data_IF_503456909491
#
_entry.id   IF_503456909491
#
_cell.length_a   1.000
_cell.length_b   1.000
_cell.length_c   1.000
_cell.angle_alpha   90.00
_cell.angle_beta   90.00
_cell.angle_gamma   90.00
#
_symmetry.space_group_name_H-M   'P 1'
#
loop_
_entity.id
_entity.type
_entity.pdbx_description
1 polymer ?
#
# COMPACT_ATOMS: atom_id res chain seq x y z
N UNK A 1 4.04 -6.44 30.08
CA UNK A 1 3.77 -6.97 28.65
C UNK A 1 4.98 -8.22 28.84
N UNK A 2 5.26 -9.36 28.53
CA UNK A 2 6.38 -10.16 28.37
C UNK A 2 6.54 -10.63 27.04
N UNK A 3 7.89 -10.50 26.57
CA UNK A 3 7.71 -11.03 24.79
C UNK A 3 6.95 -11.96 24.04
N UNK A 4 6.67 -12.91 24.98
CA UNK A 4 5.59 -14.40 24.80
C UNK A 4 4.12 -13.64 25.22
N UNK A 5 3.93 -12.64 25.11
CA UNK A 5 2.14 -12.22 25.43
C UNK A 5 1.93 -11.33 24.17
N UNK A 6 3.49 -10.94 24.04
CA UNK A 6 3.51 -9.90 23.00
C UNK A 6 3.08 -10.55 21.29
N UNK A 7 4.08 -11.70 21.18
CA UNK A 7 3.55 -12.76 20.21
C UNK A 7 2.50 -13.79 20.09
N UNK A 8 2.24 -13.66 20.90
CA UNK A 8 0.89 -13.92 21.24
C UNK A 8 -0.51 -13.58 20.65
N UNK A 9 -0.09 -12.24 20.93
CA UNK A 9 -0.63 -11.46 20.54
C UNK A 9 -1.16 -10.88 19.38
N UNK A 10 0.04 -10.40 18.91
CA UNK A 10 0.43 -10.61 17.39
C UNK A 10 -0.21 -11.69 16.00
N UNK A 11 0.06 -12.79 16.77
CA UNK A 11 -0.58 -13.87 15.95
C UNK A 11 -2.09 -14.24 15.98
N UNK A 12 -2.67 -13.29 17.29
CA UNK A 12 -3.99 -13.02 17.36
C UNK A 12 -4.79 -12.19 16.38
N UNK A 13 -3.99 -10.62 15.85
CA UNK A 13 -3.83 -9.92 15.19
C UNK A 13 -3.94 -10.17 13.29
N UNK A 14 -2.92 -10.71 13.30
CA UNK A 14 -2.59 -11.59 11.88
C UNK A 14 -3.80 -12.33 11.32
N UNK A 15 -4.08 -13.05 12.20
CA UNK A 15 -5.15 -14.21 12.02
C UNK A 15 -6.76 -13.46 11.68
N UNK A 16 -7.18 -12.62 12.61
CA UNK A 16 -8.30 -12.09 12.64
C UNK A 16 -8.20 -10.97 11.18
N UNK A 17 -7.37 -10.46 10.69
CA UNK A 17 -6.96 -9.37 9.44
C UNK A 17 -7.29 -10.76 8.48
N UNK A 18 -6.82 -11.68 8.32
CA UNK A 18 -6.70 -12.78 7.62
C UNK A 18 -7.76 -13.10 7.10
N UNK A 19 -8.90 -13.52 8.64
CA UNK A 19 -10.12 -13.57 8.51
C UNK A 19 -11.10 -12.99 7.91
N UNK A 20 -10.37 -11.21 7.69
CA UNK A 20 -10.82 -10.16 6.93
C UNK A 20 -12.18 -9.45 7.30
N UNK A 21 -12.49 -10.12 8.87
CA UNK A 21 -13.67 -9.24 9.36
C UNK A 21 -12.86 -7.86 9.58
N UNK A 22 -12.48 -6.81 8.63
CA UNK A 22 -12.04 -6.03 9.17
C UNK A 22 -12.33 -4.64 9.79
N UNK A 23 -13.98 -5.18 10.18
CA UNK A 23 -15.25 -4.41 10.95
C UNK A 23 -14.30 -4.68 12.52
N UNK A 24 -14.82 -5.95 12.74
CA UNK A 24 -14.21 -6.22 14.01
C UNK A 24 -12.67 -6.34 14.20
N UNK A 25 -11.60 -6.12 13.23
CA UNK A 25 -10.52 -6.34 13.27
C UNK A 25 -9.92 -4.88 14.03
N UNK A 26 -10.86 -4.21 13.27
CA UNK A 26 -10.94 -2.63 13.84
C UNK A 26 -11.06 -1.98 15.17
N UNK A 27 -11.89 -2.67 15.57
CA UNK A 27 -12.68 -2.43 16.79
C UNK A 27 -11.54 -3.03 17.98
N UNK A 28 -11.13 -4.39 17.55
CA UNK A 28 -10.16 -5.09 18.34
C UNK A 28 -8.68 -4.22 18.75
N UNK A 29 -8.45 -3.82 17.27
CA UNK A 29 -7.06 -3.19 17.17
C UNK A 29 -7.10 -1.66 18.10
N UNK A 30 -8.44 -0.70 18.10
CA UNK A 30 -8.59 0.25 18.76
C UNK A 30 -8.93 0.30 20.26
N UNK A 31 -9.41 -0.60 21.23
CA UNK A 31 -9.47 -1.05 22.26
C UNK A 31 -8.52 -1.59 22.66
N UNK A 32 -7.38 -2.14 21.62
CA UNK A 32 -5.86 -2.60 21.97
C UNK A 32 -5.39 -1.03 22.34
N UNK A 33 -5.40 -0.41 21.35
CA UNK A 33 -4.24 0.60 21.42
C UNK A 33 -4.44 1.77 22.36
N UNK A 34 -5.99 1.77 23.13
CA UNK A 34 -6.30 2.23 23.89
C UNK A 34 -6.28 1.74 25.06
N UNK A 35 -5.88 0.61 25.88
CA UNK A 35 -5.32 -0.24 26.92
C UNK A 35 -3.66 -0.45 26.57
N UNK A 36 -2.95 0.05 25.47
CA UNK A 36 -1.56 -0.17 25.15
C UNK A 36 -1.09 1.01 24.47
N UNK A 37 -0.98 1.70 24.79
CA UNK A 37 -1.39 3.31 23.95
C UNK A 37 0.67 3.38 23.37
N UNK A 38 1.19 2.48 24.29
CA UNK A 38 2.78 2.43 23.76
C UNK A 38 3.49 1.79 23.00
N UNK A 39 2.15 0.50 22.40
CA UNK A 39 2.51 -1.14 21.73
C UNK A 39 2.54 -0.42 20.46
N UNK A 40 4.09 -0.48 19.65
CA UNK A 40 4.19 0.38 18.19
C UNK A 40 3.26 -0.85 17.35
N UNK A 41 3.24 -2.21 17.72
CA UNK A 41 2.92 -2.81 16.59
C UNK A 41 1.32 -2.99 16.67
N UNK A 42 0.49 -2.90 17.89
CA UNK A 42 -0.43 -3.05 17.51
C UNK A 42 -1.44 -1.10 16.73
N UNK A 43 -0.25 -0.09 16.98
CA UNK A 43 -0.70 1.18 16.08
C UNK A 43 -0.39 0.63 14.82
N UNK A 44 0.72 -0.21 14.44
CA UNK A 44 0.99 -1.17 13.25
C UNK A 44 0.00 -1.67 12.51
N UNK A 45 -0.71 -2.81 12.96
CA UNK A 45 -2.12 -3.48 12.53
C UNK A 45 -2.87 -2.29 12.52
N UNK A 46 -3.50 -1.61 13.14
CA UNK A 46 -4.52 -0.84 13.15
C UNK A 46 -4.87 0.01 12.02
N UNK A 47 -3.17 0.37 11.56
CA UNK A 47 -2.41 1.11 10.84
C UNK A 47 -2.87 0.52 9.41
N UNK A 48 -2.79 -1.07 9.32
CA UNK A 48 -2.85 -1.95 8.49
C UNK A 48 -3.94 -1.87 8.44
N UNK A 49 -5.19 -2.39 9.06
CA UNK A 49 -6.77 -2.10 8.78
C UNK A 49 -7.58 -0.90 8.06
N UNK A 50 -6.81 -0.20 9.30
CA UNK A 50 -7.29 1.41 8.21
C UNK A 50 -6.97 1.37 6.97
N UNK A 51 -5.64 1.01 6.39
CA UNK A 51 -5.48 1.28 5.23
C UNK A 51 -6.36 0.29 4.34
N UNK A 52 -6.61 -1.19 4.67
CA UNK A 52 -7.61 -2.11 3.53
C UNK A 52 -9.15 -1.01 3.95
N UNK A 53 -9.39 -0.58 4.81
CA UNK A 53 -10.73 -0.26 5.00
C UNK A 53 -10.70 1.27 4.47
N UNK A 54 -9.79 1.80 3.33
CA UNK A 54 -9.98 2.89 2.25
C UNK A 54 -9.82 3.84 3.85
N UNK A 55 -9.43 4.24 4.75
CA UNK A 55 -9.38 5.11 5.33
C UNK A 55 -7.82 5.72 5.87
N UNK A 56 -7.40 6.32 4.37
CA UNK A 56 -6.06 6.42 4.58
C UNK A 56 -5.72 7.18 5.43
N UNK A 57 -6.31 8.65 5.66
CA UNK A 57 -5.94 9.47 7.05
C UNK A 57 -5.94 9.08 8.31
N UNK A 58 -6.84 8.20 8.93
CA UNK A 58 -6.40 7.31 9.99
C UNK A 58 -5.33 6.03 9.87
N UNK A 59 -5.35 5.48 8.40
CA UNK A 59 -3.87 4.76 8.02
C UNK A 59 -2.86 5.06 8.68
N UNK A 60 -2.37 6.74 8.05
CA UNK A 60 -1.13 7.17 7.89
C UNK A 60 -0.79 7.68 9.44
N UNK A 61 -2.32 8.52 10.13
CA UNK A 61 -1.72 8.53 11.85
C UNK A 61 -1.68 7.14 12.40
N UNK A 62 -2.29 6.38 12.47
CA UNK A 62 -2.08 5.02 12.79
C UNK A 62 -0.51 4.44 12.77
N UNK A 63 0.07 4.24 11.25
CA UNK A 63 1.29 4.02 11.09
C UNK A 63 2.62 4.91 11.29
N UNK A 64 2.28 6.36 11.41
CA UNK A 64 3.18 7.52 11.47
C UNK A 64 3.30 7.62 13.47
N UNK A 65 2.45 7.04 14.16
CA UNK A 65 2.00 6.88 15.41
C UNK A 65 3.14 5.41 15.63
N UNK A 66 2.75 4.17 14.89
CA UNK A 66 3.57 3.24 15.19
C UNK A 66 5.46 3.67 15.12
N UNK A 67 5.73 4.07 13.99
CA UNK A 67 7.29 4.84 14.02
C UNK A 67 7.49 5.64 14.86
N UNK A 68 7.04 6.41 15.47
CA UNK A 68 7.21 7.08 16.53
C UNK A 68 7.61 6.19 17.78
N UNK A 69 6.90 5.70 17.90
CA UNK A 69 6.98 4.53 18.91
C UNK A 69 8.29 3.88 19.01
N UNK A 70 8.53 3.21 18.09
CA UNK A 70 9.62 2.51 17.55
C UNK A 70 10.11 2.79 16.55
N UNK A 71 11.11 3.16 16.66
CA UNK A 71 11.73 3.87 14.89
C UNK A 71 12.73 2.74 14.42
N UNK A 72 12.89 1.69 15.04
CA UNK A 72 13.57 0.47 14.35
C UNK A 72 12.40 -0.53 13.61
N UNK A 73 10.76 -0.35 14.12
CA UNK A 73 9.90 -1.01 13.05
C UNK A 73 10.29 -0.67 11.66
N UNK A 74 10.68 -1.74 11.00
CA UNK A 74 11.22 -1.70 9.75
C UNK A 74 9.70 -2.11 8.94
N UNK A 75 8.65 -2.54 9.69
CA UNK A 75 8.01 -3.48 8.97
C UNK A 75 6.62 -2.33 8.89
N UNK A 76 6.71 -1.71 9.44
CA UNK A 76 6.07 0.10 9.76
C UNK A 76 6.10 1.02 8.85
N UNK A 77 7.49 1.14 9.04
CA UNK A 77 7.78 1.95 8.10
C UNK A 77 7.55 1.71 6.33
N UNK A 78 7.71 0.34 6.10
CA UNK A 78 7.05 -0.06 4.73
C UNK A 78 5.39 -0.17 4.56
N UNK A 79 4.51 -0.28 5.42
CA UNK A 79 3.27 -0.11 5.45
C UNK A 79 3.12 1.42 5.20
N UNK A 80 3.85 2.17 6.13
CA UNK A 80 3.55 3.87 6.02
C UNK A 80 4.12 4.21 4.96
N UNK A 81 5.17 3.85 4.00
CA UNK A 81 5.78 4.37 2.48
C UNK A 81 4.82 3.83 1.91
N UNK A 82 3.97 2.47 2.02
CA UNK A 82 3.07 2.50 0.84
C UNK A 82 1.62 3.00 0.85
N UNK A 83 1.52 3.46 2.13
CA UNK A 83 0.23 4.49 2.22
C UNK A 83 0.55 6.02 2.24
N UNK A 84 1.72 6.00 2.09
CA UNK A 84 2.28 7.83 1.60
C UNK A 84 2.30 8.05 0.23
N UNK A 85 2.80 6.99 -0.82
CA UNK A 85 2.35 6.55 -1.75
C UNK A 85 1.15 6.35 -2.98
N UNK A 86 0.24 6.00 -2.02
CA UNK A 86 -1.24 5.75 -2.44
C UNK A 86 -2.20 6.95 -2.60
N UNK A 87 -1.41 7.87 -1.44
CA UNK A 87 -2.08 9.74 -1.31
C UNK A 87 -0.98 10.39 -2.57
N UNK A 88 -0.65 10.06 -3.29
CA UNK A 88 0.75 11.18 -4.06
C UNK A 88 1.70 11.60 -3.16
N UNK A 89 1.82 11.50 -1.95
CA UNK A 89 3.00 12.07 -0.70
C UNK A 89 4.50 11.40 -0.89
N UNK A 90 5.00 11.47 -1.85
CA UNK A 90 5.91 10.71 -2.91
C UNK A 90 7.47 11.35 -2.23
N UNK A 91 7.11 12.60 -1.78
CA UNK A 91 8.29 13.25 -1.02
C UNK A 91 9.04 12.82 0.29
N UNK A 92 7.71 12.19 1.19
CA UNK A 92 7.36 11.94 2.62
C UNK A 92 7.64 10.23 2.48
N UNK A 93 7.21 9.40 1.55
CA UNK A 93 7.10 8.02 1.25
C UNK A 93 8.91 8.07 1.09
N UNK A 94 9.29 8.47 0.76
CA UNK A 94 10.83 8.50 0.04
C UNK A 94 11.50 8.84 1.43
N UNK A 95 11.31 10.16 2.34
CA UNK A 95 12.16 9.76 3.63
C UNK A 95 11.39 8.84 4.41
N UNK A 96 10.30 8.12 4.57
CA UNK A 96 10.36 6.78 5.26
C UNK A 96 11.19 5.91 4.96
N UNK A 97 11.42 6.10 3.51
CA UNK A 97 12.57 4.19 2.99
C UNK A 97 13.87 4.24 3.00
N UNK A 98 14.38 6.14 2.60
CA UNK A 98 15.40 6.53 3.31
C UNK A 98 15.62 6.05 5.02
N UNK A 99 14.66 6.47 5.71
CA UNK A 99 14.93 6.11 7.20
C UNK A 99 14.49 4.55 7.55
N UNK A 100 14.39 3.89 6.87
CA UNK A 100 13.91 2.14 6.41
C UNK A 100 15.66 1.36 6.28
N UNK A 101 16.15 2.32 5.12
CA UNK A 101 16.97 1.57 4.88
C UNK A 101 18.54 2.02 5.56
N UNK A 102 18.95 2.91 6.63
CA UNK A 102 19.42 3.40 7.18
C UNK A 102 19.81 2.77 8.58
N UNK A 103 18.28 2.35 8.89
CA UNK A 103 18.05 1.29 9.94
C UNK A 103 17.98 -0.13 9.94
N UNK A 104 18.03 -0.34 8.75
CA UNK A 104 18.10 -1.67 8.50
C UNK A 104 19.59 -1.88 8.82
N UNK A 105 19.67 -2.93 9.51
CA UNK A 105 21.31 -3.30 9.75
C UNK A 105 21.90 -4.26 9.41
N UNK A 106 20.90 -4.52 8.17
CA UNK A 106 21.72 -5.34 6.78
C UNK A 106 22.24 -4.13 5.25
N UNK A 107 21.44 -3.77 5.57
CA UNK A 107 21.68 -2.46 4.42
C UNK A 107 22.12 -0.97 5.11
N UNK A 108 21.96 -0.70 6.52
CA UNK A 108 22.39 0.79 6.77
C UNK A 108 24.23 1.20 6.12
N UNK A 109 25.15 0.04 5.54
CA UNK A 109 26.22 0.33 5.01
C UNK A 109 26.02 1.26 3.62
N UNK A 110 24.88 0.61 2.88
CA UNK A 110 24.39 1.44 1.79
C UNK A 110 24.26 2.58 1.67
N UNK A 111 23.57 3.05 2.70
CA UNK A 111 22.42 4.48 3.03
C UNK A 111 23.57 5.80 3.57
N UNK A 112 24.92 4.68 4.41
CA UNK A 112 26.33 5.61 4.22
C UNK A 112 26.81 6.03 3.04
N UNK A 113 26.80 5.26 2.69
CA UNK A 113 27.57 5.64 0.88
C UNK A 113 27.40 6.71 0.18
N UNK A 114 25.74 7.00 0.35
CA UNK A 114 24.89 7.61 -0.59
C UNK A 114 24.99 9.32 0.54
N UNK A 115 25.46 9.09 1.99
CA UNK A 115 25.68 10.58 2.52
C UNK A 115 27.02 10.84 2.56
N UNK A 116 27.35 10.44 2.17
CA UNK A 116 29.41 10.90 1.66
C UNK A 116 29.09 11.62 0.35
N UNK A 117 29.30 13.19 0.38
CA UNK A 117 29.77 14.15 -0.13
C UNK A 117 30.10 15.47 0.40
N UNK A 118 30.38 15.94 1.84
CA UNK A 118 30.27 17.14 2.02
C UNK A 118 32.04 17.81 1.55
N UNK A 119 33.09 16.91 0.99
CA UNK A 119 34.27 17.12 0.12
C UNK A 119 34.92 16.90 -1.02
N UNK A 120 34.01 16.71 -1.75
CA UNK A 120 33.97 16.61 -3.31
C UNK A 120 32.77 17.40 -3.84
N UNK A 121 33.25 19.09 -4.37
CA UNK A 121 32.08 19.64 -5.01
C UNK A 121 31.69 19.20 -6.11
N UNK A 122 30.49 18.50 -5.86
CA UNK A 122 29.16 18.45 -7.00
C UNK A 122 27.87 19.12 -5.91
N UNK A 123 27.88 20.28 -5.57
CA UNK A 123 26.98 21.18 -5.29
C UNK A 123 26.00 21.44 -6.34
N UNK A 124 25.00 21.18 -6.25
CA UNK A 124 23.53 22.10 -6.65
C UNK A 124 23.97 23.57 -6.80
N UNK A 125 23.31 24.47 -7.56
CA UNK A 125 24.32 25.98 -7.40
C UNK A 125 23.94 26.43 -5.85
N UNK A 126 24.84 27.15 -5.93
CA UNK A 126 24.39 28.07 -4.69
C UNK A 126 23.21 29.11 -4.57
N UNK A 127 23.04 29.10 -5.44
CA UNK A 127 21.65 29.88 -5.53
C UNK A 127 20.45 29.52 -5.04
N UNK A 128 19.97 28.74 -4.57
CA UNK A 128 18.94 27.42 -4.00
C UNK A 128 18.92 27.23 -2.64
N UNK A 129 19.92 28.16 -1.91
CA UNK A 129 19.83 27.28 -0.25
C UNK A 129 19.17 28.38 0.75
N UNK A 130 17.86 28.10 1.26
CA UNK A 130 17.37 29.47 2.16
C UNK A 130 17.60 29.28 3.50
N UNK A 131 18.16 30.07 4.26
CA UNK A 131 18.48 30.05 5.97
C UNK A 131 17.90 29.68 7.18
N UNK A 132 17.01 29.24 6.91
CA UNK A 132 16.27 28.85 8.34
C UNK A 132 16.25 27.30 8.34
N UNK A 133 17.49 26.26 8.55
CA UNK A 133 17.16 24.72 8.28
C UNK A 133 17.43 23.95 9.58
N UNK A 134 17.42 22.94 10.17
CA UNK A 134 17.40 22.28 10.96
C UNK A 134 18.79 21.17 10.39
N UNK A 135 20.17 21.09 11.46
CA UNK A 135 20.99 20.95 10.97
C UNK A 135 21.03 20.08 10.86
N UNK A 136 20.51 18.59 11.56
CA UNK A 136 20.41 16.79 11.66
C UNK A 136 20.08 16.18 10.76
N UNK A 137 19.49 16.62 9.36
CA UNK A 137 19.06 15.95 8.16
C UNK A 137 19.70 16.56 6.89
N UNK A 138 20.94 16.25 6.36
CA UNK A 138 21.67 16.81 4.98
C UNK A 138 21.08 16.13 3.84
N UNK A 139 19.64 15.58 3.69
CA UNK A 139 18.98 15.62 2.24
C UNK A 139 18.48 16.60 2.24
N UNK A 140 18.24 17.61 2.99
CA UNK A 140 16.88 18.54 3.13
C UNK A 140 17.72 19.86 2.75
N UNK A 141 17.95 20.51 1.75
CA UNK A 141 18.28 21.71 1.62
C UNK A 141 17.82 22.16 -0.03
N UNK A 142 16.52 22.62 0.12
CA UNK A 142 16.01 22.79 -0.71
C UNK A 142 16.14 22.61 -2.58
N UNK A 143 15.11 22.15 -3.30
CA UNK A 143 15.13 22.12 -4.53
C UNK A 143 13.60 21.87 -5.00
N UNK A 144 13.22 22.68 -6.28
CA UNK A 144 12.05 22.60 -6.86
C UNK A 144 11.81 21.06 -7.57
N UNK A 145 11.22 20.85 -9.21
CA UNK A 145 10.89 19.69 -9.31
C UNK A 145 12.68 18.84 -9.40
N UNK A 146 13.73 18.94 -9.60
CA UNK A 146 14.94 18.70 -9.90
C UNK A 146 14.99 17.99 -8.46
N UNK A 147 15.01 18.31 -7.30
CA UNK A 147 15.37 17.90 -6.33
C UNK A 147 14.48 16.36 -5.65
N UNK A 148 13.53 16.56 -5.76
CA UNK A 148 12.46 15.80 -5.83
C UNK A 148 12.93 13.84 -6.80
N UNK A 149 13.72 14.73 -8.10
CA UNK A 149 13.99 13.48 -9.06
C UNK A 149 15.20 13.30 -8.59
N UNK A 150 16.13 14.12 -7.85
CA UNK A 150 17.06 13.57 -7.61
C UNK A 150 17.37 12.27 -6.24
N UNK A 151 16.29 12.90 -5.28
CA UNK A 151 15.77 12.66 -4.04
C UNK A 151 15.50 11.32 -4.44
N UNK A 152 14.70 10.75 -5.69
CA UNK A 152 13.76 9.37 -5.72
C UNK A 152 14.70 8.85 -6.63
N UNK A 153 15.72 9.04 -7.24
CA UNK A 153 16.90 8.38 -8.27
C UNK A 153 17.59 7.85 -6.79
N UNK A 154 17.99 8.65 -5.65
CA UNK A 154 19.24 8.06 -5.21
C UNK A 154 18.43 7.04 -3.99
N UNK A 155 17.53 7.15 -3.43
CA UNK A 155 16.75 6.32 -3.25
C UNK A 155 16.38 4.65 -3.82
N UNK A 156 16.04 5.38 -5.32
CA UNK A 156 16.31 3.81 -5.64
C UNK A 156 17.38 3.25 -6.38
N UNK A 157 18.42 3.37 -6.59
CA UNK A 157 19.82 3.18 -6.23
C UNK A 157 20.60 2.63 -5.10
N UNK A 158 20.20 3.04 -4.06
CA UNK A 158 20.05 2.53 -2.76
C UNK A 158 19.40 0.97 -2.35
N UNK A 159 18.07 0.96 -2.89
CA UNK A 159 17.37 -0.13 -2.98
C UNK A 159 18.01 -1.32 -3.94
N UNK A 160 18.04 -0.54 -5.05
CA UNK A 160 18.89 -1.29 -6.20
C UNK A 160 19.99 -1.59 -5.93
N UNK A 161 20.78 -1.71 -5.15
CA UNK A 161 21.89 -2.08 -4.77
C UNK A 161 22.15 -3.01 -3.71
N UNK A 162 20.71 -2.51 -2.10
CA UNK A 162 20.22 -3.48 -1.81
C UNK A 162 19.69 -5.10 -2.04
N UNK A 163 18.59 -4.69 -3.15
CA UNK A 163 18.78 -6.02 -3.91
C UNK A 163 19.66 -7.10 -4.60
N UNK A 164 20.48 -5.97 -4.39
CA UNK A 164 21.78 -7.75 -5.23
C UNK A 164 22.79 -7.89 -3.98
N UNK A 165 22.59 -7.80 -2.51
CA UNK A 165 23.54 -7.79 -1.48
C UNK A 165 23.09 -9.35 -1.28
N UNK A 166 22.14 -9.86 -1.65
CA UNK A 166 21.28 -11.60 -1.43
C UNK A 166 21.00 -11.87 -1.99
N UNK A 167 21.36 -12.49 -3.73
CA UNK A 167 20.70 -13.02 -5.00
C UNK A 167 19.90 -14.43 -4.24
N UNK A 168 20.96 -15.20 -3.45
CA UNK A 168 20.46 -16.71 -3.09
C UNK A 168 19.06 -16.42 -2.53
N UNK A 169 19.16 -15.54 -1.44
CA UNK A 169 17.92 -15.39 -0.40
C UNK A 169 17.61 -13.76 -0.29
N UNK A 170 16.66 -13.23 -1.73
CA UNK A 170 16.15 -12.27 -1.56
C UNK A 170 15.56 -11.83 -0.41
N UNK A 171 15.54 -10.52 -0.09
CA UNK A 171 15.07 -9.74 0.73
C UNK A 171 13.41 -9.41 0.29
N UNK A 172 12.41 -9.93 0.83
CA UNK A 172 10.89 -9.33 0.05
C UNK A 172 10.57 -8.16 0.04
N UNK A 173 11.19 -7.50 1.43
CA UNK A 173 10.96 -6.15 2.00
C UNK A 173 11.35 -5.02 0.99
N UNK A 174 12.47 -5.43 0.37
CA UNK A 174 13.35 -4.55 -0.74
C UNK A 174 12.77 -4.45 -1.64
N UNK A 175 12.28 -5.58 -2.31
CA UNK A 175 11.57 -6.02 -3.35
C UNK A 175 9.74 -4.89 -3.95
N UNK A 176 9.53 -5.70 -2.36
CA UNK A 176 8.26 -4.73 -2.23
C UNK A 176 8.29 -3.20 -2.61
N UNK A 177 9.58 -2.55 -1.74
CA UNK A 177 9.94 -1.52 -1.85
C UNK A 177 10.42 -0.76 -3.29
N UNK A 178 11.07 -1.61 -4.13
CA UNK A 178 11.64 -0.98 -5.84
C UNK A 178 10.32 -1.44 -6.26
N UNK A 179 9.47 -2.43 -6.15
CA UNK A 179 8.15 -2.59 -6.89
C UNK A 179 6.83 -1.87 -6.83
N UNK A 180 6.82 -0.83 -5.96
CA UNK A 180 6.48 0.52 -5.32
C UNK A 180 6.73 1.47 -5.77
N UNK A 181 8.20 2.11 -5.63
CA UNK A 181 9.01 2.90 -6.43
C UNK A 181 8.96 2.81 -8.24
N UNK A 182 8.73 1.48 -8.67
CA UNK A 182 8.40 1.46 -10.30
C UNK A 182 7.27 1.93 -10.45
N UNK A 183 6.40 0.95 -10.06
CA UNK A 183 5.12 1.99 -9.98
C UNK A 183 4.44 3.65 -10.13
N UNK A 184 5.17 4.00 -9.24
CA UNK A 184 5.32 5.38 -9.03
C UNK A 184 5.94 6.06 -10.28
N UNK A 185 6.89 5.79 -11.09
CA UNK A 185 7.24 5.84 -11.86
C UNK A 185 6.81 5.18 -13.26
N UNK A 186 5.72 4.74 -12.97
CA UNK A 186 5.02 3.90 -14.11
C UNK A 186 5.53 2.77 -15.11
N UNK A 187 6.92 2.46 -14.29
CA UNK A 187 7.48 1.08 -15.05
C UNK A 187 6.98 0.13 -14.29
N UNK A 188 5.89 -0.56 -14.95
CA UNK A 188 4.51 -1.45 -14.32
C UNK A 188 6.07 -2.68 -14.87
N UNK A 189 6.37 -2.72 -15.84
CA UNK A 189 7.24 -4.37 -15.95
C UNK A 189 8.18 -4.41 -14.71
N UNK A 190 8.92 -3.39 -15.05
CA UNK A 190 10.08 -3.70 -13.16
C UNK A 190 9.27 -4.25 -12.21
N UNK A 191 7.95 -3.35 -11.99
CA UNK A 191 7.28 -3.01 -10.79
C UNK A 191 6.91 -4.85 -10.54
N UNK A 192 6.10 -5.33 -11.60
CA UNK A 192 5.48 -6.29 -12.37
C UNK A 192 6.60 -7.54 -11.19
N UNK A 193 8.11 -7.64 -11.90
CA UNK A 193 9.06 -8.71 -12.19
C UNK A 193 9.26 -8.55 -10.68
N UNK A 194 9.74 -7.25 -9.64
CA UNK A 194 9.62 -7.31 -8.24
C UNK A 194 8.61 -7.61 -7.34
N UNK A 195 7.52 -7.91 -7.94
CA UNK A 195 6.34 -8.24 -6.65
C UNK A 195 6.15 -9.70 -7.18
N UNK A 196 6.69 -10.33 -8.36
CA UNK A 196 6.86 -11.43 -8.32
C UNK A 196 8.24 -12.41 -7.37
N UNK A 197 9.21 -11.44 -7.25
CA UNK A 197 10.30 -11.84 -6.60
C UNK A 197 9.95 -12.07 -5.05
N UNK A 198 9.23 -11.14 -4.33
CA UNK A 198 8.52 -11.02 -3.46
C UNK A 198 7.75 -12.09 -2.49
N UNK A 199 6.94 -12.40 -4.09
CA UNK A 199 5.77 -13.74 -3.92
C UNK A 199 6.68 -14.92 -3.61
N UNK A 200 7.60 -15.24 -4.06
CA UNK A 200 8.13 -16.40 -4.21
C UNK A 200 8.72 -16.91 -3.15
N UNK A 201 8.58 -15.61 -2.07
CA UNK A 201 9.18 -15.78 -0.86
C UNK A 201 7.64 -15.59 0.26
N UNK A 202 6.85 -14.98 0.20
CA UNK A 202 5.45 -14.33 0.76
C UNK A 202 4.71 -15.09 -0.23
N UNK A 203 4.21 -16.50 -0.56
CA UNK A 203 3.06 -16.80 -1.73
C UNK A 203 1.28 -16.46 -0.67
N UNK A 204 1.84 -16.60 0.45
CA UNK A 204 0.57 -16.31 0.96
C UNK A 204 -0.01 -14.83 1.48
N UNK A 205 0.71 -13.79 0.83
CA UNK A 205 0.81 -12.24 1.06
C UNK A 205 -0.11 -12.26 0.00
N UNK A 206 -1.75 -12.06 0.37
CA UNK A 206 -2.64 -11.40 -0.28
C UNK A 206 -3.03 -10.22 -0.55
N UNK A 207 -2.09 -9.08 0.17
CA UNK A 207 -1.86 -7.54 0.15
C UNK A 207 -0.69 -7.66 -1.23
N UNK A 208 0.11 -8.56 -1.52
CA UNK A 208 1.04 -8.59 -2.32
C UNK A 208 0.37 -9.08 -3.75
N UNK A 209 -0.22 -10.10 -3.38
CA UNK A 209 -1.41 -10.59 -4.86
C UNK A 209 -1.69 -9.38 -5.67
N UNK A 210 -2.21 -8.67 -4.46
CA UNK A 210 -3.66 -7.42 -5.01
C UNK A 210 -2.47 -6.38 -5.44
N UNK A 211 -1.56 -5.61 -5.09
CA UNK A 211 -0.20 -5.33 -5.76
C UNK A 211 0.28 -6.09 -6.91
N UNK A 212 0.54 -6.85 -7.46
CA UNK A 212 0.76 -7.28 -8.39
C UNK A 212 0.08 -7.31 -9.92
N UNK A 213 -1.69 -7.44 -9.05
CA UNK A 213 -3.05 -7.29 -10.20
C UNK A 213 -3.04 -6.02 -10.26
N UNK A 214 -3.14 -4.93 -9.77
CA UNK A 214 -3.43 -3.18 -9.78
C UNK A 214 -1.81 -2.84 -10.23
N UNK A 215 -0.81 -3.41 -10.21
CA UNK A 215 0.62 -3.29 -11.08
C UNK A 215 0.11 -3.75 -12.87
N UNK A 216 -0.20 -4.59 -12.88
CA UNK A 216 -0.35 -5.35 -13.92
C UNK A 216 -2.31 -4.60 -14.81
N UNK A 217 -3.08 -4.01 -14.16
CA UNK A 217 -3.88 -3.54 -14.48
C UNK A 217 -3.41 -1.95 -14.86
N UNK A 218 -2.69 -1.26 -14.30
CA UNK A 218 -2.14 -0.20 -14.57
C UNK A 218 -1.46 -0.46 -15.29
N UNK A 219 -0.71 -1.33 -15.92
CA UNK A 219 0.04 -1.17 -16.87
C UNK A 219 -0.95 -1.76 -18.37
N UNK A 220 -1.97 -1.22 -18.29
CA UNK A 220 -2.52 -2.21 -19.47
C UNK A 220 -2.51 -3.70 -19.66
N UNK A 221 -2.31 -4.32 -18.72
CA UNK A 221 -2.45 -6.17 -18.87
C UNK A 221 -3.36 -6.30 -17.81
N UNK A 222 -4.97 -5.89 -18.09
CA UNK A 222 -5.85 -6.69 -17.03
C UNK A 222 -6.01 -7.98 -17.06
N UNK A 223 -6.04 -8.60 -18.24
CA UNK A 223 -6.05 -10.05 -18.21
C UNK A 223 -5.38 -11.09 -17.56
N UNK A 224 -4.18 -10.43 -17.68
CA UNK A 224 -2.96 -11.23 -16.87
C UNK A 224 -3.47 -10.94 -15.19
N UNK A 225 -3.52 -9.96 -15.04
CA UNK A 225 -3.87 -9.21 -13.70
C UNK A 225 -5.44 -10.33 -12.95
N UNK A 226 -5.94 -10.75 -13.61
CA UNK A 226 -7.25 -11.59 -13.33
C UNK A 226 -6.69 -12.86 -11.95
N UNK A 227 -5.61 -13.33 -12.16
CA UNK A 227 -5.03 -14.37 -11.96
C UNK A 227 -4.74 -13.66 -10.49
N UNK A 228 -4.02 -12.88 -10.19
CA UNK A 228 -3.43 -12.53 -9.27
C UNK A 228 -4.44 -11.42 -7.82
N UNK A 229 -5.75 -10.99 -8.54
CA UNK A 229 -7.04 -10.95 -8.11
C UNK A 229 -7.83 -12.04 -7.16
N UNK A 230 -7.57 -13.18 -8.18
CA UNK A 230 -8.40 -14.54 -7.56
C UNK A 230 -7.19 -15.24 -6.56
N UNK A 231 -6.02 -14.91 -7.02
CA UNK A 231 -4.83 -15.62 -5.26
C UNK A 231 -5.56 -14.71 -4.57
N UNK A 232 -5.12 -13.40 -4.63
CA UNK A 232 -5.80 -12.73 -3.30
C UNK A 232 -6.84 -12.78 -2.28
N UNK A 233 -8.18 -13.22 -2.84
CA UNK A 233 -9.10 -13.25 -2.75
C UNK A 233 -9.67 -14.99 -2.42
N UNK A 234 -8.45 -15.82 -2.77
CA UNK A 234 -8.32 -17.39 -2.71
C UNK A 234 -7.91 -17.36 -1.02
N UNK A 235 -6.87 -16.35 -0.97
CA UNK A 235 -6.32 -16.56 0.54
C UNK A 235 -7.12 -15.28 1.57
N UNK A 236 -7.53 -14.56 0.95
CA UNK A 236 -8.83 -13.21 1.80
C UNK A 236 -9.74 -12.88 0.95
N UNK A 237 -11.00 -14.07 1.35
CA UNK A 237 -12.65 -13.68 0.63
C UNK A 237 -12.69 -12.52 0.42
N UNK A 238 -13.18 -11.72 1.75
CA UNK A 238 -13.61 -11.02 2.28
C UNK A 238 -12.18 -9.61 1.99
N UNK A 239 -11.47 -9.48 1.31
CA UNK A 239 -10.51 -8.50 0.92
C UNK A 239 -11.20 -7.69 -0.07
N UNK A 240 -12.45 -6.55 0.50
CA UNK A 240 -12.95 -5.85 -0.22
C UNK A 240 -12.30 -4.97 -1.85
N UNK A 241 -11.20 -4.72 -1.48
CA UNK A 241 -9.88 -4.12 -2.13
C UNK A 241 -9.42 -4.54 -3.39
N UNK A 242 -9.16 -6.36 -3.37
CA UNK A 242 -9.06 -7.16 -4.60
C UNK A 242 -10.41 -7.24 -5.31
N UNK A 243 -11.13 -7.25 -4.35
CA UNK A 243 -12.49 -7.49 -5.10
C UNK A 243 -13.04 -6.19 -6.17
N UNK A 244 -12.76 -5.19 -5.37
CA UNK A 244 -13.01 -4.03 -6.21
C UNK A 244 -12.06 -3.43 -7.29
N UNK A 245 -10.73 -4.06 -6.95
CA UNK A 245 -9.68 -3.77 -8.07
C UNK A 245 -10.00 -4.91 -9.43
N UNK A 246 -10.72 -6.75 -8.77
CA UNK A 246 -11.03 -7.00 -10.37
C UNK A 246 -11.80 -6.57 -10.92
N UNK A 247 -13.20 -5.70 -10.02
CA UNK A 247 -13.86 -5.72 -10.84
C UNK A 247 -13.36 -4.38 -12.11
N UNK A 248 -12.66 -3.40 -11.49
CA UNK A 248 -12.02 -2.62 -12.64
C UNK A 248 -11.25 -3.26 -13.20
N UNK A 249 -10.51 -4.26 -13.24
CA UNK A 249 -9.43 -5.19 -14.56
C UNK A 249 -10.86 -5.29 -15.55
N UNK A 250 -11.88 -6.25 -14.99
CA UNK A 250 -13.05 -6.11 -15.86
C UNK A 250 -13.28 -4.95 -16.51
N UNK A 251 -14.14 -3.93 -16.00
CA UNK A 251 -14.41 -3.04 -17.05
C UNK A 251 -13.21 -2.12 -17.79
N UNK A 252 -12.19 -2.58 -17.64
CA UNK A 252 -10.47 -2.58 -18.31
C UNK A 252 -10.48 -3.33 -19.88
N UNK A 253 -11.62 -4.34 -19.76
CA UNK A 253 -11.60 -5.39 -20.44
C UNK A 253 -13.21 -5.62 -21.40
N UNK A 254 -13.61 -4.33 -20.59
CA UNK A 254 -15.11 -3.92 -21.47
C UNK A 254 -15.91 -5.11 -20.95
N UNK A 255 -15.38 -5.87 -20.08
CA UNK A 255 -17.01 -7.03 -19.63
C UNK A 255 -17.66 -6.43 -18.66
N UNK A 256 -18.38 -5.74 -18.92
CA UNK A 256 -19.58 -4.81 -18.02
C UNK A 256 -20.00 -5.41 -16.98
N UNK A 257 -20.48 -6.57 -17.24
CA UNK A 257 -21.39 -7.34 -16.61
C UNK A 257 -20.57 -7.68 -15.19
N UNK A 258 -19.33 -8.58 -15.35
CA UNK A 258 -18.36 -8.97 -14.82
C UNK A 258 -17.83 -8.01 -13.68
N UNK A 259 -17.82 -6.59 -14.14
CA UNK A 259 -17.27 -5.48 -13.48
C UNK A 259 -18.57 -4.98 -12.60
N UNK A 260 -19.70 -4.94 -12.75
CA UNK A 260 -20.82 -5.04 -11.69
C UNK A 260 -20.92 -5.64 -10.93
N UNK A 261 -21.19 -6.79 -11.05
CA UNK A 261 -20.57 -8.16 -10.37
C UNK A 261 -20.29 -8.09 -8.82
N UNK A 262 -18.46 -7.91 -9.43
CA UNK A 262 -17.74 -7.77 -8.28
C UNK A 262 -17.48 -6.56 -7.74
N UNK A 263 -18.02 -5.09 -8.16
CA UNK A 263 -18.07 -3.66 -7.48
C UNK A 263 -19.24 -4.12 -6.43
N UNK A 264 -20.13 -4.58 -7.08
CA UNK A 264 -21.92 -4.49 -6.53
C UNK A 264 -21.39 -5.75 -5.18
N UNK A 265 -20.49 -6.63 -5.18
CA UNK A 265 -20.19 -7.37 -4.10
C UNK A 265 -19.16 -6.94 -3.01
N UNK A 266 -18.13 -6.32 -3.69
CA UNK A 266 -17.43 -5.43 -2.93
C UNK A 266 -17.91 -4.45 -2.06
N UNK A 267 -18.88 -3.62 -2.50
CA UNK A 267 -19.90 -2.91 -1.75
C UNK A 267 -20.77 -3.30 -1.09
N UNK A 268 -21.83 -4.32 -1.21
CA UNK A 268 -22.36 -5.36 -0.69
C UNK A 268 -21.40 -5.99 1.08
N UNK A 269 -20.12 -6.28 0.68
CA UNK A 269 -19.08 -6.35 2.13
C UNK A 269 -19.27 -5.50 3.11
N UNK A 270 -19.12 -4.10 2.14
CA UNK A 270 -18.91 -3.11 3.31
C UNK A 270 -20.54 -2.13 3.23
N UNK A 271 -21.12 -1.68 4.35
CA UNK A 271 -21.92 -0.19 4.52
C UNK A 271 -21.38 0.55 4.40
N UNK A 272 -20.42 1.25 4.36
CA UNK A 272 -19.61 2.65 3.88
C UNK A 272 -18.73 2.03 3.16
N UNK A 273 -18.53 2.03 1.73
CA UNK A 273 -17.59 2.52 0.58
C UNK A 273 -17.90 3.13 0.30
N UNK A 274 -15.99 3.51 -0.88
CA UNK A 274 -15.85 5.04 -0.79
C UNK A 274 -16.92 5.26 -2.01
N UNK A 275 -17.05 6.58 -2.18
CA UNK A 275 -18.37 7.39 -2.97
C UNK A 275 -18.11 7.08 -4.51
N UNK A 276 -16.80 6.72 -4.83
CA UNK A 276 -16.26 6.46 -6.42
C UNK A 276 -16.75 5.33 -6.81
N UNK A 277 -16.44 3.79 -5.94
CA UNK A 277 -17.24 2.83 -6.02
C UNK A 277 -18.65 2.87 -6.44
N UNK A 278 -19.60 3.71 -5.53
CA UNK A 278 -20.47 3.78 -6.39
C UNK A 278 -20.88 4.97 -8.00
N UNK A 279 -20.38 5.52 -7.94
CA UNK A 279 -20.20 6.18 -9.38
C UNK A 279 -19.41 4.95 -10.41
N UNK A 280 -18.44 4.59 -9.97
CA UNK A 280 -18.08 3.63 -11.00
C UNK A 280 -19.30 2.63 -11.21
N UNK A 281 -19.80 1.39 -10.59
CA UNK A 281 -20.88 0.78 -10.40
C UNK A 281 -22.42 1.81 -11.63
N UNK A 282 -22.45 3.12 -11.18
CA UNK A 282 -23.84 3.48 -11.31
C UNK A 282 -23.24 4.03 -13.50
N UNK A 283 -22.24 3.94 -13.33
CA UNK A 283 -21.57 4.32 -14.62
C UNK A 283 -21.57 2.66 -15.59
N UNK A 284 -21.21 1.79 -15.08
CA UNK A 284 -21.23 0.52 -15.55
C UNK A 284 -22.68 -0.07 -16.08
N UNK A 285 -24.14 0.53 -15.55
CA UNK A 285 -25.27 0.01 -15.39
C UNK A 285 -26.02 1.47 -16.42
N UNK A 286 -24.70 2.59 -16.44
CA UNK A 286 -25.73 3.15 -17.49
C UNK A 286 -24.90 2.66 -19.16
N UNK A 287 -23.75 2.01 -19.26
CA UNK A 287 -23.28 1.28 -20.42
C UNK A 287 -24.21 0.27 -20.55
N UNK A 288 -24.66 -0.59 -19.35
CA UNK A 288 -25.69 -1.82 -19.62
C UNK A 288 -26.61 -1.41 -19.81
N UNK A 289 -27.30 0.08 -20.00
CA UNK A 289 -28.79 0.33 -20.26
C UNK A 289 -29.57 -0.03 -19.28
N UNK A 290 -29.08 -0.41 -17.86
CA UNK A 290 -30.01 -0.87 -16.82
C UNK A 290 -30.75 0.22 -15.85
N UNK A 291 -31.13 1.22 -16.14
CA UNK A 291 -32.16 2.19 -15.92
C UNK A 291 -32.64 2.50 -14.64
N UNK A 292 -33.24 1.18 -14.10
CA UNK A 292 -33.40 0.52 -13.12
C UNK A 292 -32.72 0.53 -11.79
N UNK A 293 -31.06 -0.21 -12.45
CA UNK A 293 -30.49 -0.38 -11.45
C UNK A 293 -29.53 1.42 -11.09
N UNK A 294 -29.77 2.03 -12.26
CA UNK A 294 -28.99 3.33 -11.98
C UNK A 294 -29.74 3.82 -11.01
N UNK A 295 -31.07 4.09 -10.89
CA UNK A 295 -31.69 4.51 -9.75
C UNK A 295 -31.54 4.21 -8.36
N UNK A 296 -30.76 2.91 -8.42
CA UNK A 296 -31.03 1.96 -6.94
C UNK A 296 -29.55 2.96 -6.78
N UNK A 297 -28.28 2.64 -7.60
CA UNK A 297 -26.76 2.87 -7.32
C UNK A 297 -26.63 4.30 -6.89
N UNK A 298 -27.61 5.13 -7.18
CA UNK A 298 -27.42 6.25 -7.12
C UNK A 298 -28.09 6.79 -5.72
N UNK A 299 -29.07 6.16 -5.10
CA UNK A 299 -29.00 5.73 -3.89
C UNK A 299 -27.84 5.44 -2.75
N UNK A 300 -27.36 5.13 -3.26
CA UNK A 300 -25.82 4.78 -2.24
C UNK A 300 -26.15 3.70 -0.53
N UNK A 301 -27.58 3.01 -1.23
CA UNK A 301 -28.50 2.22 -0.09
C UNK A 301 -28.28 0.62 -1.11
N UNK A 302 -26.87 -0.02 -0.24
CA UNK A 302 -26.63 -1.51 -0.68
C UNK A 302 -27.67 -2.53 -0.63
N UNK A 303 -28.99 -2.30 0.33
CA UNK A 303 -30.04 -2.54 0.60
C UNK A 303 -31.32 -3.01 -0.47
N UNK A 304 -30.82 -1.98 -1.68
CA UNK A 304 -32.06 -1.59 -2.71
C UNK A 304 -31.41 -2.54 -3.67
N UNK A 305 -29.91 -3.18 -3.88
CA UNK A 305 -29.44 -4.08 -4.89
C UNK A 305 -29.36 -5.43 -4.34
N UNK A 306 -29.33 -5.64 -3.28
CA UNK A 306 -28.96 -7.60 -2.70
C UNK A 306 -29.69 -8.05 -3.63
N UNK A 307 -31.04 -7.99 -3.90
CA UNK A 307 -31.45 -8.94 -4.58
C UNK A 307 -31.15 -9.09 -6.23
N UNK A 308 -29.68 -8.21 -6.95
CA UNK A 308 -29.36 -7.63 -7.94
C UNK A 308 -28.23 -8.54 -7.93
N UNK A 309 -27.45 -9.20 -7.09
CA UNK A 309 -26.35 -9.75 -6.55
C UNK A 309 -26.43 -11.06 -7.50
N UNK A 310 -27.29 -11.47 -7.74
CA UNK A 310 -27.70 -12.85 -8.82
C UNK A 310 -28.15 -12.79 -9.90
N UNK A 311 -28.10 -11.73 -10.51
CA UNK A 311 -28.48 -11.10 -11.86
C UNK A 311 -27.45 -11.26 -13.00
N UNK A 312 -26.18 -11.19 -12.93
CA UNK A 312 -25.04 -11.11 -13.30
C UNK A 312 -23.91 -12.36 -13.10
#
# INVERSE_FOLDING_TARGET
MTDKDIASKEGSWKELIRKGDIVDSTKILEDEVKKTPDNSMAWMYLGTVYAEDDKDTEALRALETSVKLDPNNLAARVLLSVSLANELQLERSMDVLYQWIKRNPMYSAIANQYTYNEKQNDTAPQSMVNPFIDEDNPFLYQLDTIGIEYKQKTIIDMFTEASRVNLENPDPDVHIILGILDNVRSDYESAVNHFKLALEIRPDDYQLWNKLGATLTNGSRPQEALSSYYKALEINPSYVRARANLGIAFMNMADYPNAAKNLLHAISMRPNVPNHMWDTLTNIFLILHRDDLVTKSRQKDVSLLQDDLELF
#
